data_IF_164346863167
#
_entry.id   IF_164346863167
#
_cell.length_a   1.000
_cell.length_b   1.000
_cell.length_c   1.000
_cell.angle_alpha   90.00
_cell.angle_beta   90.00
_cell.angle_gamma   90.00
#
_symmetry.space_group_name_H-M   'P 1'
#
loop_
_entity.id
_entity.type
_entity.pdbx_description
1 polymer ?
#
# COMPACT_ATOMS: atom_id res chain seq x y z
N UNK A 1 22.14 39.15 -27.30
CA UNK A 1 21.28 38.09 -27.60
C UNK A 1 21.61 37.32 -28.29
N UNK A 2 21.26 35.67 -28.36
CA UNK A 2 21.79 34.80 -27.89
C UNK A 2 21.19 33.44 -29.01
N UNK A 3 21.46 33.18 -30.14
CA UNK A 3 21.07 32.05 -31.19
C UNK A 3 20.90 30.50 -29.76
N UNK A 4 20.06 30.23 -29.61
CA UNK A 4 20.12 28.88 -28.40
C UNK A 4 19.68 27.31 -29.64
N UNK A 5 20.57 26.57 -29.39
CA UNK A 5 20.83 25.48 -29.94
C UNK A 5 20.01 24.26 -29.00
N UNK A 6 19.39 23.60 -28.95
CA UNK A 6 18.91 22.31 -27.89
C UNK A 6 18.75 21.31 -28.47
N UNK A 7 19.91 19.93 -28.50
CA UNK A 7 19.77 19.36 -28.45
C UNK A 7 19.15 17.88 -27.89
N UNK A 8 17.86 17.76 -28.72
CA UNK A 8 16.64 17.08 -28.08
C UNK A 8 16.38 15.30 -29.01
N UNK A 9 17.42 14.62 -28.05
CA UNK A 9 17.19 13.61 -29.48
C UNK A 9 16.23 12.30 -28.87
N UNK A 10 15.36 12.50 -27.36
CA UNK A 10 14.52 11.70 -27.14
C UNK A 10 13.39 12.85 -27.44
N UNK A 11 13.39 13.70 -28.25
CA UNK A 11 11.87 14.54 -28.72
C UNK A 11 10.81 14.54 -26.60
N UNK A 12 11.97 14.91 -25.97
CA UNK A 12 11.29 15.50 -24.87
C UNK A 12 10.61 16.53 -24.57
N UNK A 13 10.73 17.45 -25.47
CA UNK A 13 10.79 19.27 -25.49
C UNK A 13 9.40 19.54 -25.96
N UNK A 14 7.57 19.26 -25.88
CA UNK A 14 6.79 19.27 -26.72
C UNK A 14 6.39 20.88 -26.83
N UNK A 15 6.99 21.55 -25.62
CA UNK A 15 5.76 22.79 -26.04
C UNK A 15 7.14 24.21 -26.24
N UNK A 16 7.63 24.28 -27.68
CA UNK A 16 8.52 25.19 -27.88
C UNK A 16 7.56 26.05 -28.93
N UNK A 17 6.36 26.57 -28.53
CA UNK A 17 5.72 27.44 -29.97
C UNK A 17 6.39 28.12 -30.39
N UNK A 18 7.55 28.77 -30.24
CA UNK A 18 8.38 29.51 -30.90
C UNK A 18 9.77 28.97 -31.18
N UNK A 19 10.15 27.85 -31.29
CA UNK A 19 11.82 27.49 -31.84
C UNK A 19 11.43 26.55 -33.02
N UNK A 20 12.33 26.61 -33.86
CA UNK A 20 12.51 26.23 -35.14
C UNK A 20 12.69 24.58 -34.69
N UNK A 21 12.30 23.80 -35.26
CA UNK A 21 12.53 21.95 -35.27
C UNK A 21 13.51 21.34 -36.49
N UNK A 22 14.65 20.63 -36.15
CA UNK A 22 15.19 20.11 -36.77
C UNK A 22 14.94 18.74 -36.24
N UNK A 23 14.40 17.84 -37.61
CA UNK A 23 13.90 16.39 -37.13
C UNK A 23 15.44 15.65 -38.00
N UNK A 24 15.15 16.10 -39.32
CA UNK A 24 15.87 15.19 -39.98
C UNK A 24 17.41 16.26 -41.06
N UNK A 25 18.79 15.71 -41.31
CA UNK A 25 19.61 16.23 -42.36
C UNK A 25 19.00 16.69 -43.22
N UNK A 26 17.92 16.40 -43.60
CA UNK A 26 17.31 17.63 -44.76
C UNK A 26 17.39 19.10 -44.41
N UNK A 27 16.70 19.19 -42.91
CA UNK A 27 16.37 20.33 -42.15
C UNK A 27 17.95 21.29 -42.21
N UNK A 28 18.71 21.04 -41.91
CA UNK A 28 19.95 21.58 -41.63
C UNK A 28 20.24 22.52 -41.98
N UNK A 29 20.51 22.65 -43.72
CA UNK A 29 20.72 23.75 -44.15
C UNK A 29 19.94 25.01 -44.31
N UNK A 30 18.27 24.92 -44.48
CA UNK A 30 17.67 25.55 -44.01
C UNK A 30 17.88 26.37 -42.14
N UNK A 31 17.77 25.22 -41.48
CA UNK A 31 18.37 25.99 -39.96
C UNK A 31 19.71 26.48 -39.64
N UNK A 32 20.74 26.15 -40.82
CA UNK A 32 21.90 27.25 -40.54
C UNK A 32 22.09 28.48 -41.49
N UNK A 33 21.26 28.50 -42.39
CA UNK A 33 20.68 29.46 -43.10
C UNK A 33 20.43 30.75 -42.15
N UNK A 34 18.77 30.25 -41.25
CA UNK A 34 18.18 30.92 -40.02
C UNK A 34 19.35 31.14 -39.02
N UNK A 35 20.02 30.45 -38.61
CA UNK A 35 21.30 31.17 -37.62
C UNK A 35 22.01 32.01 -38.05
N UNK A 36 22.59 31.88 -39.23
CA UNK A 36 23.05 32.65 -39.76
C UNK A 36 22.88 34.40 -40.24
N UNK A 37 21.59 34.55 -40.82
CA UNK A 37 20.37 35.64 -40.58
C UNK A 37 20.40 36.49 -38.86
N UNK A 38 19.81 35.25 -38.13
CA UNK A 38 19.64 35.54 -36.91
C UNK A 38 20.81 36.42 -36.14
N UNK A 39 22.44 35.88 -36.50
CA UNK A 39 23.27 36.07 -35.77
C UNK A 39 23.86 37.45 -36.38
N UNK A 40 23.58 38.14 -37.94
CA UNK A 40 23.51 39.28 -38.65
C UNK A 40 22.59 40.25 -37.95
N UNK A 41 21.79 39.68 -37.67
CA UNK A 41 20.61 41.03 -37.38
C UNK A 41 20.20 40.86 -35.91
N UNK A 42 20.91 40.31 -35.46
CA UNK A 42 21.26 40.00 -33.82
C UNK A 42 19.69 39.82 -33.09
N UNK A 43 18.85 39.12 -33.52
CA UNK A 43 17.48 38.51 -33.74
C UNK A 43 17.94 37.35 -32.34
N UNK A 44 17.02 37.56 -31.48
CA UNK A 44 16.91 35.78 -30.47
C UNK A 44 16.46 34.58 -31.31
N UNK A 45 17.00 33.56 -31.41
CA UNK A 45 16.51 32.29 -32.05
C UNK A 45 16.69 31.06 -31.50
N UNK A 46 15.74 30.28 -31.05
CA UNK A 46 15.84 29.09 -30.55
C UNK A 46 15.80 27.96 -31.57
N UNK A 47 16.41 27.02 -31.62
CA UNK A 47 16.19 25.81 -33.00
C UNK A 47 16.45 24.60 -31.56
N UNK A 48 15.29 23.65 -31.52
CA UNK A 48 15.19 22.24 -31.09
C UNK A 48 15.68 21.25 -32.11
N UNK A 49 16.69 20.49 -31.80
CA UNK A 49 17.20 19.61 -32.89
C UNK A 49 17.12 18.16 -32.41
N UNK A 50 16.07 17.33 -33.01
CA UNK A 50 16.15 16.00 -32.64
C UNK A 50 16.77 14.70 -33.61
N UNK A 51 17.34 15.17 -34.65
CA UNK A 51 18.25 14.07 -35.75
C UNK A 51 19.87 14.14 -34.59
N UNK A 52 20.67 12.87 -34.42
CA UNK A 52 21.73 12.94 -33.98
C UNK A 52 22.70 13.44 -34.76
N UNK A 53 22.87 13.35 -35.92
CA UNK A 53 24.15 13.92 -36.75
C UNK A 53 23.73 15.43 -37.02
N UNK A 54 22.76 15.98 -37.06
CA UNK A 54 22.75 17.44 -37.08
C UNK A 54 23.08 18.43 -35.81
N UNK A 55 22.84 17.31 -34.22
CA UNK A 55 23.20 17.87 -33.55
C UNK A 55 24.87 17.80 -32.73
N UNK A 56 25.54 16.79 -33.33
CA UNK A 56 26.77 16.51 -33.49
C UNK A 56 27.56 17.77 -34.45
N UNK A 57 26.86 18.21 -35.70
CA UNK A 57 26.96 19.46 -36.40
C UNK A 57 27.20 20.79 -36.11
N UNK A 58 25.65 20.79 -35.11
CA UNK A 58 25.42 22.27 -34.47
C UNK A 58 26.27 22.27 -33.37
N UNK A 59 27.04 21.48 -32.77
CA UNK A 59 27.64 20.98 -31.67
C UNK A 59 29.08 21.89 -32.18
N UNK A 60 29.54 21.20 -32.96
CA UNK A 60 30.75 21.93 -33.47
C UNK A 60 30.53 23.13 -34.23
N UNK A 61 29.62 23.66 -34.63
CA UNK A 61 29.27 25.11 -35.15
C UNK A 61 29.19 25.73 -34.28
N UNK A 62 28.73 25.68 -32.82
CA UNK A 62 28.93 26.46 -31.69
C UNK A 62 29.64 26.72 -31.51
N UNK A 63 31.14 25.81 -31.19
CA UNK A 63 32.24 25.97 -30.82
C UNK A 63 33.24 27.30 -31.59
N UNK A 64 32.87 27.30 -32.89
CA UNK A 64 33.09 28.83 -33.27
C UNK A 64 33.03 30.06 -32.95
N UNK A 65 31.46 30.36 -31.91
CA UNK A 65 31.31 31.32 -31.86
C UNK A 65 31.25 31.60 -30.31
N UNK A 66 31.29 32.87 -29.87
CA UNK A 66 31.18 32.90 -28.21
C UNK A 66 29.96 32.33 -27.42
N UNK A 67 30.00 32.16 -26.06
CA UNK A 67 28.89 31.45 -25.69
C UNK A 67 27.94 32.85 -25.86
N UNK A 68 28.13 34.03 -25.67
CA UNK A 68 27.26 34.86 -25.80
C UNK A 68 26.31 35.32 -27.13
N UNK A 69 26.93 34.88 -28.20
CA UNK A 69 26.38 34.39 -29.71
C UNK A 69 25.39 33.18 -29.80
N UNK A 70 26.32 32.46 -29.35
CA UNK A 70 25.72 31.18 -29.75
C UNK A 70 25.88 29.95 -28.50
N UNK A 71 24.40 29.01 -27.84
CA UNK A 71 24.51 28.29 -26.87
C UNK A 71 24.28 27.54 -27.60
N UNK A 72 24.63 25.99 -26.94
CA UNK A 72 24.62 24.80 -27.40
C UNK A 72 24.67 23.54 -26.17
N UNK A 73 23.20 23.46 -25.53
CA UNK A 73 23.08 22.48 -24.64
C UNK A 73 22.41 21.03 -24.93
N UNK A 74 22.58 20.10 -24.68
CA UNK A 74 21.99 18.78 -24.74
C UNK A 74 20.89 19.06 -23.88
N UNK A 75 19.88 18.40 -24.24
CA UNK A 75 18.68 17.65 -23.22
C UNK A 75 18.70 16.35 -23.07
N UNK A 76 19.11 16.46 -21.61
CA UNK A 76 19.12 14.82 -21.25
C UNK A 76 17.99 14.10 -20.39
N UNK A 77 17.24 13.15 -20.73
CA UNK A 77 16.12 12.93 -19.94
C UNK A 77 16.55 13.28 -18.43
N UNK A 78 17.75 12.68 -17.85
CA UNK A 78 18.47 13.10 -16.71
C UNK A 78 18.75 14.84 -16.18
N UNK A 79 19.11 15.47 -17.54
CA UNK A 79 18.84 16.98 -17.05
C UNK A 79 17.43 17.29 -16.23
N UNK A 80 16.38 16.88 -17.35
CA UNK A 80 15.42 17.49 -17.23
C UNK A 80 14.68 16.84 -16.21
N UNK A 81 15.03 15.74 -15.86
CA UNK A 81 14.64 14.62 -14.34
C UNK A 81 14.67 15.47 -13.09
N UNK A 82 16.34 15.73 -13.23
CA UNK A 82 17.00 15.93 -12.46
C UNK A 82 16.36 17.85 -11.86
N UNK A 83 15.87 19.11 -12.75
CA UNK A 83 15.53 19.81 -13.06
C UNK A 83 13.86 19.78 -12.49
N UNK A 84 12.98 18.83 -12.60
CA UNK A 84 11.78 18.85 -12.18
C UNK A 84 11.87 17.75 -10.85
N UNK A 85 12.92 17.50 -10.57
CA UNK A 85 12.63 16.82 -8.90
C UNK A 85 13.42 17.92 -7.80
N UNK A 86 14.92 18.68 -8.57
CA UNK A 86 15.69 19.49 -7.66
C UNK A 86 16.08 18.56 -7.02
N UNK A 87 16.63 17.41 -7.51
CA UNK A 87 17.51 16.66 -6.68
C UNK A 87 18.32 15.48 -7.98
N UNK A 88 20.06 15.73 -7.43
CA UNK A 88 20.89 15.13 -8.09
C UNK A 88 20.75 14.07 -8.49
N UNK A 89 20.38 13.53 -9.50
CA UNK A 89 20.46 12.31 -10.48
C UNK A 89 22.21 11.35 -10.36
N UNK A 90 21.89 9.99 -9.72
CA UNK A 90 23.15 9.56 -9.62
C UNK A 90 23.98 9.33 -10.74
N UNK A 91 25.19 8.87 -11.16
CA UNK A 91 25.99 8.17 -12.14
C UNK A 91 25.81 7.47 -12.85
N UNK A 92 25.16 6.58 -11.85
CA UNK A 92 24.73 5.13 -12.51
C UNK A 92 23.39 4.69 -13.08
N UNK A 93 22.95 5.75 -13.00
CA UNK A 93 21.05 6.22 -13.81
C UNK A 93 21.54 6.85 -15.51
N UNK A 94 20.81 5.97 -16.25
CA UNK A 94 21.44 6.21 -17.36
C UNK A 94 19.66 7.51 -17.98
N UNK A 95 20.02 7.95 -19.63
CA UNK A 95 18.87 8.26 -19.73
C UNK A 95 17.75 7.47 -20.43
N UNK A 96 18.23 6.37 -20.55
CA UNK A 96 17.02 5.24 -20.95
C UNK A 96 16.60 4.53 -19.64
N UNK A 97 17.15 4.32 -18.55
CA UNK A 97 16.70 4.15 -17.68
C UNK A 97 15.63 5.16 -16.93
N UNK A 98 15.79 6.65 -17.40
CA UNK A 98 14.68 7.18 -16.83
C UNK A 98 13.69 7.46 -17.84
N UNK A 99 13.75 6.93 -19.03
CA UNK A 99 12.73 7.00 -20.28
C UNK A 99 12.05 5.74 -20.26
N UNK A 100 12.44 4.62 -19.82
CA UNK A 100 11.90 3.39 -19.78
C UNK A 100 11.14 3.34 -18.32
N UNK A 101 11.43 3.74 -17.36
CA UNK A 101 10.50 4.03 -16.16
C UNK A 101 9.61 4.98 -16.28
N UNK A 102 9.37 5.80 -17.15
CA UNK A 102 8.10 6.71 -17.26
C UNK A 102 7.89 7.59 -16.01
N UNK A 103 9.33 7.75 -15.45
CA UNK A 103 9.62 9.16 -14.06
C UNK A 103 9.53 10.47 -14.72
N UNK A 104 9.43 10.48 -15.99
CA UNK A 104 9.47 11.96 -16.36
C UNK A 104 7.94 12.09 -16.39
N UNK A 105 7.07 11.49 -16.59
CA UNK A 105 5.47 11.68 -16.86
C UNK A 105 5.08 11.62 -15.41
N UNK A 106 5.77 11.32 -14.18
CA UNK A 106 5.36 10.78 -13.08
C UNK A 106 5.02 12.15 -12.02
N UNK A 107 3.67 12.11 -11.51
CA UNK A 107 3.41 13.57 -10.58
C UNK A 107 3.50 13.10 -9.30
N UNK A 108 4.78 12.66 -9.16
CA UNK A 108 5.30 12.99 -7.49
C UNK A 108 5.05 13.98 -7.04
N UNK A 109 4.47 14.43 -5.78
CA UNK A 109 4.41 15.91 -4.58
C UNK A 109 5.73 15.21 -4.31
N UNK A 110 6.78 15.99 -4.49
CA UNK A 110 8.07 15.98 -3.70
C UNK A 110 8.46 17.15 -2.54
N UNK A 111 8.30 16.45 -1.37
CA UNK A 111 8.27 16.77 -0.23
C UNK A 111 9.74 16.94 0.20
N UNK A 112 10.10 18.01 0.54
CA UNK A 112 11.77 18.41 1.50
C UNK A 112 12.59 18.29 0.37
N UNK A 113 13.96 17.68 1.01
CA UNK A 113 14.72 17.45 -0.02
C UNK A 113 15.53 16.39 -0.15
N UNK A 114 14.34 15.37 -0.76
CA UNK A 114 14.78 13.90 -0.41
C UNK A 114 15.72 13.19 -1.58
N UNK A 115 16.15 11.74 -1.61
CA UNK A 115 17.68 11.30 -2.21
C UNK A 115 16.51 10.74 -3.22
N UNK A 116 17.18 10.66 -4.95
CA UNK A 116 16.60 10.48 -5.87
C UNK A 116 16.21 9.00 -5.33
N UNK A 117 16.78 7.97 -4.79
CA UNK A 117 16.32 6.55 -4.55
C UNK A 117 15.15 6.84 -3.70
N UNK A 118 14.81 7.52 -2.79
CA UNK A 118 13.86 8.12 -2.21
C UNK A 118 12.18 8.42 -2.88
N UNK A 119 12.72 9.51 -3.96
CA UNK A 119 11.58 9.80 -4.97
C UNK A 119 11.51 8.53 -5.98
N UNK A 120 12.20 8.00 -6.34
CA UNK A 120 11.61 6.65 -6.99
C UNK A 120 11.18 5.43 -6.02
N UNK A 121 11.21 4.99 -4.88
CA UNK A 121 10.73 4.27 -4.16
C UNK A 121 9.35 4.42 -3.60
N UNK A 122 9.15 6.47 -3.91
CA UNK A 122 8.23 6.72 -3.75
C UNK A 122 6.85 6.95 -4.86
N UNK A 123 7.66 6.67 -5.90
CA UNK A 123 7.18 6.83 -7.32
C UNK A 123 6.32 5.57 -7.56
N UNK A 124 6.84 4.34 -7.39
CA UNK A 124 6.25 3.41 -7.47
C UNK A 124 5.95 2.38 -6.39
N UNK A 125 6.13 2.87 -5.16
CA UNK A 125 5.57 2.23 -3.96
C UNK A 125 5.24 2.65 -2.97
N UNK A 126 5.15 3.78 -2.99
CA UNK A 126 4.73 5.19 -1.92
C UNK A 126 5.64 5.18 -0.75
N UNK A 127 4.75 6.52 0.24
CA UNK A 127 5.42 6.69 1.29
C UNK A 127 5.93 5.91 2.35
N UNK A 128 5.68 4.87 2.48
CA UNK A 128 5.92 3.76 3.44
C UNK A 128 7.44 3.43 3.14
N UNK A 129 7.70 3.17 2.20
CA UNK A 129 8.73 3.08 1.85
C UNK A 129 10.33 3.78 2.05
N UNK A 130 9.58 5.24 2.72
CA UNK A 130 10.45 6.42 2.79
C UNK A 130 11.16 5.88 4.27
N UNK A 131 10.72 5.21 4.74
CA UNK A 131 10.95 4.86 6.48
C UNK A 131 12.33 4.54 6.19
N UNK A 132 13.19 4.76 7.42
CA UNK A 132 14.78 4.19 7.47
C UNK A 132 14.80 2.96 8.07
N UNK A 133 14.05 2.41 8.82
CA UNK A 133 13.91 0.91 9.31
C UNK A 133 12.52 0.45 8.55
N UNK A 134 12.36 -0.73 8.55
CA UNK A 134 11.32 -1.68 8.70
C UNK A 134 10.07 -1.29 9.39
N UNK A 135 9.21 -0.92 9.37
CA UNK A 135 7.65 0.22 9.44
C UNK A 135 6.90 -1.04 10.58
N UNK A 136 7.50 -1.65 11.44
CA UNK A 136 6.87 -2.86 12.31
C UNK A 136 4.97 -2.61 12.75
N UNK A 137 5.30 -1.20 12.81
CA UNK A 137 4.18 -0.65 13.66
C UNK A 137 2.63 -0.26 12.46
N UNK A 138 3.25 -0.02 11.17
CA UNK A 138 2.37 0.12 10.13
C UNK A 138 2.81 -1.15 9.05
N UNK A 139 3.13 -2.00 9.22
CA UNK A 139 3.59 -3.19 8.56
C UNK A 139 1.93 -4.03 7.68
N UNK A 140 0.63 -3.64 8.51
CA UNK A 140 -0.58 -3.98 7.89
C UNK A 140 -0.22 -2.84 6.92
N UNK A 141 -0.39 -1.29 6.86
CA UNK A 141 -0.45 -0.41 6.04
C UNK A 141 0.51 -0.73 4.67
N UNK A 142 1.83 -0.76 4.96
CA UNK A 142 2.04 -1.73 3.94
C UNK A 142 2.24 -2.80 3.48
N UNK A 143 1.59 -3.69 4.37
CA UNK A 143 1.06 -5.18 3.15
C UNK A 143 -0.21 -4.89 2.40
N UNK A 144 -1.11 -3.77 2.91
CA UNK A 144 -2.68 -3.41 2.09
C UNK A 144 -2.03 -1.86 1.15
N UNK A 145 -0.95 -1.59 0.87
CA UNK A 145 0.01 -1.06 -0.35
C UNK A 145 0.28 -2.10 -1.49
N UNK A 146 0.54 -3.30 -1.32
CA UNK A 146 0.72 -4.07 -2.06
C UNK A 146 -0.54 -4.08 -3.09
N UNK A 147 0.14 -4.00 -4.60
CA UNK A 147 -0.42 -4.22 -5.78
C UNK A 147 0.40 -5.45 -6.48
N UNK A 148 -0.37 -6.14 -6.79
CA UNK A 148 0.43 -7.19 -7.32
C UNK A 148 0.61 -6.40 -8.97
N UNK A 149 0.14 -5.79 -9.78
CA UNK A 149 0.35 -5.52 -10.92
C UNK A 149 1.67 -4.27 -11.28
N UNK A 150 1.30 -3.31 -10.24
CA UNK A 150 2.11 -2.12 -10.02
C UNK A 150 3.63 -3.18 -9.37
N UNK A 151 3.74 -4.23 -8.39
CA UNK A 151 4.61 -4.80 -8.12
C UNK A 151 5.24 -5.69 -9.03
N UNK A 152 4.70 -6.31 -10.13
CA UNK A 152 5.37 -7.13 -11.08
C UNK A 152 5.84 -6.30 -12.62
N UNK A 153 5.00 -5.01 -13.16
CA UNK A 153 5.73 -3.91 -13.64
C UNK A 153 7.10 -3.28 -13.03
N UNK A 154 7.20 -3.22 -12.02
CA UNK A 154 8.28 -2.35 -11.54
C UNK A 154 9.52 -3.49 -11.52
N UNK A 155 8.94 -4.62 -11.15
CA UNK A 155 10.27 -5.58 -11.29
C UNK A 155 11.06 -5.55 -13.00
N UNK A 156 10.28 -5.49 -13.42
CA UNK A 156 11.01 -4.96 -14.81
C UNK A 156 11.68 -4.16 -15.17
N UNK A 157 11.70 -2.91 -14.40
CA UNK A 157 12.50 -1.58 -14.77
C UNK A 157 14.11 -1.96 -14.03
N UNK A 158 14.77 -1.93 -14.49
CA UNK A 158 16.16 -2.38 -14.07
C UNK A 158 16.30 -1.48 -13.05
N UNK A 159 15.65 0.04 -12.71
CA UNK A 159 16.32 1.28 -11.74
C UNK A 159 15.37 1.09 -10.78
N UNK A 160 13.76 0.63 -10.67
CA UNK A 160 12.86 0.30 -9.86
C UNK A 160 14.05 -0.59 -8.98
N UNK A 161 14.51 -2.22 -9.64
CA UNK A 161 14.72 -3.61 -9.26
C UNK A 161 15.88 -2.77 -8.36
N UNK A 162 17.14 -1.92 -8.63
CA UNK A 162 18.06 -1.68 -7.73
C UNK A 162 18.10 -1.10 -6.93
N UNK A 163 16.94 0.25 -6.93
CA UNK A 163 16.45 1.23 -5.81
C UNK A 163 15.42 0.21 -4.64
N UNK A 164 14.62 -0.35 -4.92
CA UNK A 164 14.39 -1.56 -4.48
C UNK A 164 14.97 -2.52 -3.47
N UNK A 165 16.59 -3.26 -4.13
CA UNK A 165 17.42 -4.16 -3.20
C UNK A 165 18.34 -2.98 -3.05
N UNK A 166 18.37 -1.48 -3.22
CA UNK A 166 18.96 -1.31 -1.85
C UNK A 166 18.30 -0.90 -0.46
N UNK A 167 17.10 -0.77 -1.08
CA UNK A 167 15.92 -0.37 0.00
C UNK A 167 15.99 -2.06 1.24
N UNK A 168 15.92 -3.00 0.49
CA UNK A 168 15.96 -4.31 1.24
C UNK A 168 17.16 -4.29 2.13
N UNK A 169 18.57 -3.82 2.11
CA UNK A 169 19.45 -3.91 2.33
C UNK A 169 19.41 -3.18 2.96
N UNK A 170 18.94 -1.74 3.13
CA UNK A 170 19.22 -1.00 4.34
C UNK A 170 18.49 -1.19 5.21
N UNK A 171 16.97 -1.82 5.12
CA UNK A 171 16.20 -2.13 6.16
C UNK A 171 16.48 -3.18 7.10
N UNK A 172 17.38 -4.54 5.88
CA UNK A 172 18.34 -5.79 7.10
C UNK A 172 19.32 -5.18 7.83
N UNK A 173 20.12 -4.37 7.26
CA UNK A 173 21.23 -3.66 7.79
C UNK A 173 20.56 -3.02 9.78
N UNK A 174 19.72 -2.32 9.41
CA UNK A 174 19.07 -1.40 10.30
C UNK A 174 18.12 -2.63 11.32
N UNK A 175 17.72 -3.67 10.72
CA UNK A 175 17.11 -4.05 11.98
C UNK A 175 17.53 -4.99 13.42
N UNK A 176 16.62 -5.01 14.14
CA UNK A 176 17.24 -4.94 15.31
C UNK A 176 17.59 -6.44 15.92
N UNK A 177 17.14 -7.69 15.19
CA UNK A 177 17.55 -8.95 15.34
C UNK A 177 17.36 -9.48 14.31
N UNK A 178 17.11 -11.03 14.04
CA UNK A 178 17.49 -11.93 13.44
C UNK A 178 15.79 -12.15 12.83
N UNK A 179 14.98 -11.93 13.84
CA UNK A 179 13.30 -12.26 13.32
C UNK A 179 13.11 -11.00 12.54
N UNK A 180 13.50 -9.41 12.70
CA UNK A 180 12.89 -8.54 11.66
C UNK A 180 13.85 -8.66 10.37
N UNK A 181 14.50 -9.34 10.53
CA UNK A 181 15.27 -9.24 9.52
C UNK A 181 14.48 -10.78 8.16
N UNK A 182 13.93 -11.61 8.88
CA UNK A 182 13.24 -12.71 8.68
C UNK A 182 11.66 -12.18 7.94
N UNK A 183 12.20 -10.59 8.75
CA UNK A 183 10.02 -10.03 8.18
C UNK A 183 10.55 -9.68 6.72
N UNK A 184 11.58 -8.71 7.32
CA UNK A 184 11.92 -8.07 6.19
C UNK A 184 12.41 -8.80 4.50
N UNK A 185 13.18 -9.96 4.74
CA UNK A 185 12.88 -11.03 3.77
C UNK A 185 12.16 -11.84 3.16
N UNK A 186 10.59 -11.81 4.27
CA UNK A 186 9.90 -12.19 3.68
C UNK A 186 8.80 -11.13 2.77
N UNK A 187 8.94 -10.07 3.48
CA UNK A 187 8.15 -9.35 2.74
C UNK A 187 8.70 -9.12 0.97
N UNK A 188 9.94 -8.77 1.14
CA UNK A 188 10.46 -8.65 -0.20
C UNK A 188 10.49 -9.79 -1.37
N UNK A 189 10.07 -10.61 -0.63
CA UNK A 189 10.45 -12.03 -1.31
C UNK A 189 9.06 -12.59 -1.68
N UNK A 190 8.01 -11.97 -1.37
CA UNK A 190 6.47 -11.84 -1.40
C UNK A 190 5.95 -11.61 -0.86
N UNK A 191 5.42 -10.08 -1.11
CA UNK A 191 4.49 -9.06 -0.28
C UNK A 191 2.82 -9.73 -0.50
N UNK A 192 2.29 -10.27 -1.31
CA UNK A 192 1.48 -10.74 -1.61
C UNK A 192 1.04 -12.09 -0.19
N UNK A 193 2.01 -12.78 -0.74
CA UNK A 193 1.87 -14.07 0.48
C UNK A 193 2.20 -13.59 1.98
N UNK A 194 3.07 -12.54 2.04
CA UNK A 194 3.33 -11.94 3.64
C UNK A 194 2.01 -11.29 3.71
N UNK A 195 1.14 -10.54 2.69
CA UNK A 195 0.14 -10.12 3.50
C UNK A 195 -1.07 -11.04 3.80
N UNK A 196 -1.10 -12.37 3.15
CA UNK A 196 -1.92 -13.56 3.52
C UNK A 196 -1.47 -13.74 4.75
N UNK A 197 -0.27 -14.13 4.96
CA UNK A 197 0.25 -14.61 6.67
C UNK A 197 -0.23 -13.36 7.62
N UNK A 198 -0.19 -12.05 7.68
CA UNK A 198 -0.51 -11.80 8.49
C UNK A 198 -1.69 -11.05 8.77
N UNK A 199 -2.86 -11.58 7.90
CA UNK A 199 -4.09 -12.29 8.22
C UNK A 199 -4.61 -13.38 8.53
N UNK A 200 -3.60 -14.19 8.23
CA UNK A 200 -4.04 -15.73 9.08
C UNK A 200 -3.29 -15.33 10.58
N UNK A 201 -2.69 -14.46 10.59
CA UNK A 201 -2.16 -14.39 12.05
C UNK A 201 -3.30 -13.69 12.49
N UNK A 202 -3.71 -12.34 12.60
CA UNK A 202 -4.87 -11.66 12.79
C UNK A 202 -5.78 -12.87 12.92
N UNK A 203 -6.61 -14.33 12.12
CA UNK A 203 -7.43 -14.99 12.66
C UNK A 203 -7.20 -15.81 13.97
N UNK A 204 -5.62 -16.19 14.10
CA UNK A 204 -5.28 -17.37 14.57
C UNK A 204 -4.72 -16.57 15.68
N UNK A 205 -4.08 -15.40 16.18
CA UNK A 205 -3.50 -14.92 17.57
C UNK A 205 -4.17 -14.84 18.79
N UNK A 206 -5.83 -15.08 18.67
CA UNK A 206 -6.48 -15.01 19.63
C UNK A 206 -6.53 -16.55 20.54
N UNK A 207 -6.57 -17.76 19.58
CA UNK A 207 -6.44 -18.80 19.98
C UNK A 207 -5.51 -19.72 20.37
N UNK A 208 -5.27 -20.67 21.17
CA UNK A 208 -4.53 -21.60 21.74
C UNK A 208 -3.31 -21.62 20.79
N UNK A 209 -1.63 -21.57 21.27
CA UNK A 209 -0.56 -21.14 20.45
C UNK A 209 -0.48 -22.62 19.47
N UNK A 210 -0.97 -23.79 20.01
CA UNK A 210 -0.62 -24.80 19.04
C UNK A 210 -1.38 -24.93 17.80
N UNK A 211 -3.30 -24.11 18.13
CA UNK A 211 -3.56 -24.20 16.17
C UNK A 211 -2.44 -23.19 15.97
N UNK A 212 -2.54 -22.31 16.33
CA UNK A 212 -1.34 -21.06 15.59
C UNK A 212 -0.10 -21.89 14.76
N UNK A 213 0.16 -22.49 15.80
CA UNK A 213 1.62 -23.10 14.99
C UNK A 213 0.95 -24.28 13.99
N UNK A 214 0.06 -24.97 14.34
CA UNK A 214 -0.51 -25.97 13.06
C UNK A 214 -1.31 -25.04 11.52
N UNK A 215 -1.37 -23.71 11.93
CA UNK A 215 -1.60 -23.23 10.03
C UNK A 215 -0.28 -22.46 9.95
N UNK A 216 0.15 -21.66 10.88
CA UNK A 216 1.37 -21.09 10.12
C UNK A 216 3.15 -21.51 10.95
N UNK A 217 2.72 -22.28 11.08
CA UNK A 217 4.55 -22.97 11.76
C UNK A 217 5.16 -22.22 12.75
N UNK A 218 6.42 -22.18 12.34
CA UNK A 218 7.49 -20.99 13.47
C UNK A 218 7.09 -19.73 12.86
N UNK A 219 6.46 -19.59 11.90
CA UNK A 219 5.66 -17.68 11.92
C UNK A 219 4.77 -17.45 12.91
N UNK A 220 4.01 -18.07 13.55
CA UNK A 220 2.76 -17.87 14.55
C UNK A 220 4.31 -17.01 15.81
N UNK A 221 4.87 -18.24 16.32
CA UNK A 221 6.00 -17.61 17.51
C UNK A 221 6.55 -16.04 17.19
N UNK A 222 7.20 -16.54 15.73
CA UNK A 222 7.94 -15.26 15.09
C UNK A 222 6.87 -13.87 15.36
N UNK A 223 5.55 -13.89 14.58
CA UNK A 223 4.90 -12.79 14.63
C UNK A 223 4.30 -12.37 16.07
N UNK A 224 4.45 -13.31 16.83
CA UNK A 224 3.52 -13.26 18.53
C UNK A 224 5.18 -12.33 19.07
N UNK A 225 6.29 -12.98 18.85
CA UNK A 225 7.59 -11.73 19.35
C UNK A 225 7.94 -11.05 19.03
N UNK A 226 7.80 -10.49 17.17
CA UNK A 226 7.68 -9.15 17.62
C UNK A 226 6.70 -8.26 17.52
N UNK A 227 6.17 -8.80 18.09
CA UNK A 227 4.48 -8.20 18.12
C UNK A 227 4.41 -7.04 16.97
N UNK A 228 3.86 -7.53 16.01
CA UNK A 228 3.48 -7.07 14.56
C UNK A 228 1.76 -6.49 14.05
N UNK A 229 1.94 -5.51 13.95
CA UNK A 229 0.30 -5.26 14.05
C UNK A 229 -0.26 -5.73 12.58
N UNK A 230 -1.05 -6.66 12.93
CA UNK A 230 -1.95 -7.24 11.75
C UNK A 230 -2.97 -6.66 11.86
N UNK A 231 -3.63 -5.65 11.70
CA UNK A 231 -4.51 -4.84 10.97
C UNK A 231 -4.78 -5.25 9.43
N UNK A 232 -5.04 -6.13 8.71
CA UNK A 232 -5.08 -6.38 7.65
C UNK A 232 -6.86 -5.86 7.52
N UNK A 233 -7.15 -5.21 6.38
CA UNK A 233 -8.21 -5.03 5.82
C UNK A 233 -9.06 -5.95 4.91
N UNK A 234 -10.35 -5.85 5.44
CA UNK A 234 -11.14 -7.23 4.36
C UNK A 234 -10.82 -7.00 2.90
N UNK A 235 -10.47 -8.50 2.38
CA UNK A 235 -10.28 -8.77 1.03
C UNK A 235 -8.91 -9.56 0.86
N UNK A 236 -8.72 -10.02 1.58
CA UNK A 236 -7.90 -11.10 1.94
C UNK A 236 -8.87 -12.51 2.13
N UNK A 237 -8.30 -12.95 1.59
CA UNK A 237 -9.52 -14.41 1.88
C UNK A 237 -8.45 -15.77 2.09
N UNK A 238 -8.61 -15.91 3.51
CA UNK A 238 -7.99 -16.83 4.08
C UNK A 238 -7.73 -18.53 3.32
N UNK A 239 -6.60 -19.50 3.43
CA UNK A 239 -6.33 -20.47 2.95
C UNK A 239 -8.11 -21.31 3.23
N UNK A 240 -8.23 -22.24 2.90
CA UNK A 240 -9.36 -23.22 3.20
C UNK A 240 -8.88 -24.31 4.07
N UNK A 241 -7.82 -24.45 4.30
CA UNK A 241 -7.28 -25.33 5.46
C UNK A 241 -7.16 -24.45 6.86
N UNK A 242 -6.87 -23.22 6.96
CA UNK A 242 -6.92 -22.55 7.90
C UNK A 242 -8.47 -22.34 8.45
N UNK A 243 -9.30 -22.06 7.56
CA UNK A 243 -10.90 -22.14 7.82
C UNK A 243 -11.29 -23.68 8.28
N UNK A 244 -10.42 -24.90 7.85
CA UNK A 244 -11.16 -26.09 8.04
C UNK A 244 -10.22 -26.38 9.74
N UNK A 245 -9.04 -25.95 9.81
CA UNK A 245 -8.27 -26.21 11.24
C UNK A 245 -9.01 -25.46 12.27
N UNK A 246 -9.96 -23.91 12.17
CA UNK A 246 -9.99 -23.39 12.98
C UNK A 246 -11.86 -23.74 13.04
N UNK A 247 -11.86 -24.19 12.40
CA UNK A 247 -13.50 -25.23 12.57
C UNK A 247 -13.30 -26.38 13.37
N UNK A 248 -12.49 -27.14 12.85
CA UNK A 248 -12.60 -28.27 13.71
C UNK A 248 -12.27 -28.37 15.39
N UNK A 249 -11.34 -27.20 15.21
CA UNK A 249 -10.91 -26.64 16.69
C UNK A 249 -12.26 -26.45 17.74
N UNK A 250 -13.07 -25.43 16.88
CA UNK A 250 -14.31 -24.71 17.38
C UNK A 250 -15.01 -26.18 17.68
N UNK A 251 -15.14 -26.78 16.66
CA UNK A 251 -16.39 -28.19 17.29
C UNK A 251 -16.07 -28.55 18.00
N UNK A 252 -14.19 -29.09 19.01
CA UNK A 252 -14.06 -29.66 19.61
C UNK A 252 -14.19 -28.88 20.81
N UNK A 253 -14.72 -27.93 21.22
CA UNK A 253 -14.89 -26.73 22.07
C UNK A 253 -16.45 -26.56 22.86
N UNK A 254 -17.06 -27.05 21.50
CA UNK A 254 -18.33 -27.19 21.73
C UNK A 254 -19.15 -27.70 22.85
N UNK A 255 -18.64 -28.90 23.47
CA UNK A 255 -18.74 -29.50 24.81
C UNK A 255 -18.45 -28.91 26.16
N UNK A 256 -17.83 -28.22 25.62
CA UNK A 256 -16.82 -27.32 26.87
C UNK A 256 -17.11 -26.05 27.42
N UNK A 257 -18.57 -25.50 26.17
CA UNK A 257 -19.00 -24.11 26.81
C UNK A 257 -19.62 -24.13 27.51
N UNK A 258 -20.00 -25.13 29.00
CA UNK A 258 -21.31 -25.00 29.94
C UNK A 258 -21.50 -23.69 30.50
N UNK A 259 -20.97 -22.71 30.77
CA UNK A 259 -21.53 -21.57 31.84
C UNK A 259 -21.00 -20.19 30.80
N UNK A 260 -21.50 -19.33 30.85
CA UNK A 260 -21.74 -17.71 30.47
C UNK A 260 -20.23 -17.38 29.95
N UNK A 261 -19.13 -17.85 31.38
CA UNK A 261 -17.80 -17.49 31.52
C UNK A 261 -17.21 -17.56 30.51
N UNK A 262 -17.40 -19.60 30.20
CA UNK A 262 -17.13 -20.35 28.85
C UNK A 262 -17.02 -19.48 27.66
N UNK A 263 -18.11 -18.83 27.33
CA UNK A 263 -18.47 -18.57 26.05
C UNK A 263 -17.71 -17.08 25.80
N UNK A 264 -18.04 -16.65 27.32
CA UNK A 264 -16.96 -15.01 26.84
C UNK A 264 -15.58 -15.41 26.82
N UNK A 265 -14.96 -16.74 27.27
CA UNK A 265 -13.22 -16.62 26.92
C UNK A 265 -12.96 -17.09 25.48
N UNK A 266 -14.16 -18.09 24.96
CA UNK A 266 -14.52 -18.51 23.57
C UNK A 266 -14.35 -17.25 22.53
N UNK A 267 -15.18 -16.55 22.91
CA UNK A 267 -15.74 -15.28 22.07
C UNK A 267 -14.49 -14.24 22.27
N UNK A 268 -13.64 -14.25 23.34
CA UNK A 268 -12.44 -13.31 23.61
C UNK A 268 -11.02 -13.96 22.59
N UNK A 269 -11.33 -15.76 22.47
CA UNK A 269 -10.17 -15.89 21.58
C UNK A 269 -10.49 -15.72 19.91
N UNK A 270 -11.70 -16.19 19.74
CA UNK A 270 -12.19 -15.88 17.95
C UNK A 270 -11.56 -14.78 17.19
N UNK A 271 -11.31 -14.42 15.88
CA UNK A 271 -11.04 -13.65 15.04
C UNK A 271 -12.21 -12.59 15.66
N UNK A 272 -13.05 -12.65 14.83
CA UNK A 272 -14.39 -12.28 14.44
C UNK A 272 -14.26 -11.37 12.97
N UNK A 273 -13.32 -11.91 12.39
CA UNK A 273 -13.56 -12.01 10.98
C UNK A 273 -13.89 -13.21 9.97
N UNK A 274 -14.27 -14.26 10.61
CA UNK A 274 -14.83 -16.29 9.87
C UNK A 274 -16.56 -15.74 10.08
N UNK A 275 -16.94 -16.23 8.64
CA UNK A 275 -18.43 -16.62 9.21
C UNK A 275 -18.78 -18.02 9.58
N UNK A 276 -17.83 -18.44 9.77
CA UNK A 276 -17.62 -20.21 10.61
C UNK A 276 -17.38 -20.04 11.85
N UNK A 277 -16.58 -18.96 12.51
CA UNK A 277 -16.79 -19.24 13.99
C UNK A 277 -17.98 -18.06 14.48
N UNK A 278 -18.72 -17.18 13.45
CA UNK A 278 -20.89 -16.96 13.70
C UNK A 278 -21.62 -18.13 13.58
N UNK A 279 -20.96 -19.17 12.47
CA UNK A 279 -22.06 -19.86 12.62
C UNK A 279 -21.99 -21.27 13.61
N UNK A 280 -21.00 -21.34 13.94
CA UNK A 280 -20.73 -22.31 15.36
C UNK A 280 -21.35 -21.24 16.75
N UNK A 281 -21.19 -19.94 16.69
CA UNK A 281 -22.10 -19.68 18.00
C UNK A 281 -23.55 -19.39 17.62
N UNK A 282 -23.95 -19.79 16.50
CA UNK A 282 -25.35 -19.86 16.37
C UNK A 282 -25.58 -21.09 16.65
N UNK A 283 -25.07 -22.39 16.12
CA UNK A 283 -25.55 -23.52 16.66
C UNK A 283 -25.07 -23.78 18.03
N UNK A 284 -24.48 -22.96 18.61
CA UNK A 284 -24.09 -23.27 20.28
C UNK A 284 -25.76 -22.87 21.41
N UNK A 285 -26.39 -21.34 20.06
CA UNK A 285 -26.90 -21.07 20.95
C UNK A 285 -28.52 -21.59 20.66
N UNK A 286 -28.54 -22.42 19.64
CA UNK A 286 -29.84 -23.37 19.34
C UNK A 286 -29.61 -24.30 20.27
N UNK A 287 -28.23 -25.02 20.80
CA UNK A 287 -28.42 -25.86 21.98
C UNK A 287 -28.72 -25.44 23.44
N UNK A 288 -27.80 -23.90 23.72
CA UNK A 288 -28.08 -23.42 25.41
C UNK A 288 -28.44 -21.91 25.17
N UNK A 289 -29.80 -22.18 24.66
CA UNK A 289 -30.60 -20.42 24.98
C UNK A 289 -30.78 -19.83 26.32
N UNK A 290 -30.47 -20.53 27.58
CA UNK A 290 -29.68 -19.42 28.69
C UNK A 290 -28.47 -18.53 28.64
N UNK A 291 -27.84 -18.86 27.75
CA UNK A 291 -26.52 -18.07 27.46
C UNK A 291 -26.48 -17.03 27.12
N UNK A 292 -27.49 -16.65 26.06
CA UNK A 292 -27.89 -15.58 25.03
C UNK A 292 -28.56 -14.04 25.82
N UNK A 293 -27.45 -13.56 26.39
CA UNK A 293 -28.16 -12.07 27.11
C UNK A 293 -27.52 -10.60 26.38
N UNK A 294 -28.23 -9.89 26.68
CA UNK A 294 -28.32 -8.85 25.68
C UNK A 294 -26.53 -8.18 25.59
N UNK A 295 -26.03 -8.34 27.21
CA UNK A 295 -24.75 -7.66 26.94
C UNK A 295 -23.91 -8.71 26.25
N UNK A 296 -24.19 -9.88 25.95
CA UNK A 296 -23.40 -11.18 25.16
C UNK A 296 -23.34 -10.73 23.84
N UNK A 297 -24.59 -10.16 23.32
CA UNK A 297 -24.86 -10.23 22.04
C UNK A 297 -24.13 -8.78 21.55
N UNK A 298 -24.23 -7.65 22.39
CA UNK A 298 -23.32 -6.37 22.17
C UNK A 298 -21.64 -6.79 21.81
N UNK A 299 -21.23 -7.91 23.17
CA UNK A 299 -19.90 -8.73 22.76
C UNK A 299 -19.90 -9.18 21.61
N UNK A 300 -20.40 -9.93 21.04
CA UNK A 300 -20.72 -10.15 19.21
C UNK A 300 -20.65 -9.54 18.24
N UNK A 301 -21.72 -8.49 18.22
CA UNK A 301 -21.57 -7.70 17.39
C UNK A 301 -20.08 -6.73 17.36
N UNK A 302 -19.50 -6.26 18.36
CA UNK A 302 -18.55 -5.83 18.00
C UNK A 302 -17.44 -6.59 17.85
N UNK A 303 -17.30 -7.67 18.20
CA UNK A 303 -16.22 -8.69 17.87
C UNK A 303 -16.55 -8.81 16.25
N UNK A 304 -17.32 -9.12 15.98
CA UNK A 304 -17.92 -9.47 14.20
C UNK A 304 -18.42 -8.33 13.21
N UNK A 305 -18.14 -7.02 13.73
CA UNK A 305 -18.34 -5.58 13.48
C UNK A 305 -17.69 -5.82 11.74
N UNK A 306 -16.50 -6.26 11.63
CA UNK A 306 -15.44 -6.21 10.19
C UNK A 306 -16.56 -7.20 8.98
N UNK A 307 -17.31 -8.10 9.45
CA UNK A 307 -17.71 -8.80 8.54
C UNK A 307 -19.49 -8.88 8.50
N UNK A 308 -19.69 -7.67 9.31
CA UNK A 308 -21.18 -7.12 9.91
C UNK A 308 -22.02 -7.40 8.69
N UNK A 309 -21.77 -6.72 7.36
CA UNK A 309 -22.35 -6.19 6.47
C UNK A 309 -23.31 -7.96 5.33
N UNK A 310 -21.76 -9.27 6.13
CA UNK A 310 -22.69 -10.12 5.25
C UNK A 310 -23.33 -11.27 6.59
N UNK A 311 -23.33 -10.62 7.35
CA UNK A 311 -23.78 -11.30 8.73
C UNK A 311 -25.40 -11.06 8.72
N UNK A 312 -25.61 -9.09 8.47
CA UNK A 312 -26.91 -8.39 8.92
C UNK A 312 -27.84 -9.53 9.10
N UNK A 313 -28.30 -10.03 8.66
CA UNK A 313 -29.93 -11.22 8.34
C UNK A 313 -29.72 -11.87 9.83
N UNK A 314 -28.37 -12.50 9.92
CA UNK A 314 -28.39 -13.72 10.79
C UNK A 314 -28.06 -12.96 12.21
N UNK A 315 -27.55 -11.81 12.68
CA UNK A 315 -27.49 -10.86 13.77
C UNK A 315 -28.72 -10.68 13.90
N UNK A 316 -29.59 -10.23 12.81
CA UNK A 316 -30.84 -10.21 13.55
C UNK A 316 -31.55 -11.37 14.30
N UNK A 317 -31.82 -12.05 13.92
CA UNK A 317 -32.31 -13.37 14.00
C UNK A 317 -31.52 -13.64 15.48
N UNK A 318 -30.34 -13.22 16.07
CA UNK A 318 -30.33 -13.66 17.41
C UNK A 318 -30.42 -12.66 18.49
N UNK A 319 -30.98 -11.75 17.87
CA UNK A 319 -31.99 -10.32 18.65
C UNK A 319 -33.12 -10.64 18.87
N UNK A 320 -34.16 -11.24 18.30
CA UNK A 320 -34.74 -11.95 18.40
C UNK A 320 -35.36 -13.26 19.00
N UNK A 321 -33.73 -13.61 19.75
CA UNK A 321 -34.11 -14.71 20.58
C UNK A 321 -34.03 -14.89 21.83
N UNK A 322 -33.20 -13.30 22.25
CA UNK A 322 -33.42 -12.87 23.90
C UNK A 322 -34.70 -12.63 24.13
N UNK A 323 -35.18 -13.09 25.26
CA UNK A 323 -36.52 -12.73 25.78
C UNK A 323 -36.68 -11.77 26.55
N UNK A 324 -37.53 -10.90 26.02
CA UNK A 324 -38.16 -9.79 27.16
C UNK A 324 -37.61 -9.64 28.23
N UNK A 325 -37.29 -8.31 28.76
CA UNK A 325 -36.85 -8.42 30.32
C UNK A 325 -38.18 -8.92 31.12
N UNK A 326 -38.00 -9.39 31.85
CA UNK A 326 -39.45 -10.13 32.50
C UNK A 326 -40.06 -8.72 33.35
N UNK A 327 -41.20 -8.21 32.93
CA UNK A 327 -41.44 -6.95 34.24
C UNK A 327 -41.70 -7.46 35.40
N UNK A 328 -41.22 -6.24 36.31
CA UNK A 328 -40.83 -6.41 37.93
C UNK A 328 -42.10 -6.69 38.49
N UNK A 329 -42.35 -7.19 39.44
CA UNK A 329 -43.76 -7.77 40.14
C UNK A 329 -44.03 -6.68 40.56
N UNK A 330 -45.58 -6.61 40.33
CA UNK A 330 -46.13 -5.76 41.00
C UNK A 330 -46.49 -5.69 42.27
N UNK A 331 -46.14 -4.73 43.13
CA UNK A 331 -46.33 -4.25 44.81
C UNK A 331 -47.90 -4.29 45.23
N UNK A 332 -48.11 -5.40 46.07
CA UNK A 332 -49.00 -5.48 46.86
C UNK A 332 -49.62 -4.02 47.39
N UNK A 333 -48.52 -3.44 47.85
CA UNK A 333 -48.65 -1.74 48.03
C UNK A 333 -49.09 -1.03 47.32
N UNK A 334 -49.12 -0.87 46.09
CA UNK A 334 -49.28 -0.02 45.17
C UNK A 334 -51.24 0.33 44.53
N UNK A 335 -51.23 1.38 44.69
CA UNK A 335 -52.61 2.09 44.22
C UNK A 335 -52.98 1.99 42.79
N UNK A 336 -54.04 1.47 42.56
CA UNK A 336 -54.88 1.47 40.80
C UNK A 336 -53.93 2.00 40.20
N UNK A 337 -53.52 2.85 40.08
CA UNK A 337 -53.12 3.81 39.27
C UNK A 337 -51.24 3.42 38.91
N UNK A 338 -50.80 3.19 39.84
CA UNK A 338 -49.19 2.83 40.22
C UNK A 338 -49.68 1.19 39.52
N UNK A 339 -50.50 0.40 39.66
CA UNK A 339 -50.53 -0.33 38.16
C UNK A 339 -51.09 -0.88 37.20
N UNK A 340 -52.00 -0.10 37.23
CA UNK A 340 -52.09 1.05 35.49
C UNK A 340 -51.00 1.28 35.11
N UNK A 341 -49.79 2.24 35.45
CA UNK A 341 -48.64 2.49 34.61
C UNK A 341 -47.96 1.62 34.97
N UNK A 342 -47.49 0.35 35.54
CA UNK A 342 -46.96 -0.83 35.62
C UNK A 342 -47.38 -1.51 34.69
N UNK A 343 -48.19 -2.00 34.31
CA UNK A 343 -49.45 -2.75 33.21
C UNK A 343 -49.09 -2.04 31.79
N UNK A 344 -48.76 -0.61 31.72
CA UNK A 344 -48.97 0.18 30.25
C UNK A 344 -47.05 0.47 29.80
N UNK A 345 -45.95 0.10 31.08
CA UNK A 345 -44.68 0.68 30.65
C UNK A 345 -43.73 -0.43 30.89
N UNK A 346 -44.15 -1.70 31.10
CA UNK A 346 -43.12 -2.76 31.82
C UNK A 346 -43.94 -3.77 31.04
#
# INVERSE_FOLDING_TARGET
>A
MTVELLADKNRLVQDAEDAMRVASPAEYVEAFLRIKQALVTNTPLKIVIQDSTCALWFQRFAKNYSPSRVTFQEITARSLLGQKWGTVIPDNVTDSDIINSGLLDSKIPIRGHPSFDEIVLQAFWGDLFLFREFPLRYVSDLANQYDATTWQASRRLPLAVRVMASKRQEWIAKAKGSEQRQLVDRYFADPGLFKTMLFEFQLVRGYPSELGKQIMGDWFDLFMRVNVDSSIGLGVEPSHATISKITVHLNNQSDLVKSKQDLLALLDQMSGYLTEEFSFLEQLFRGNRGQLQRDTLIKIQTKFRPIRGTLGRRLTSLLDRIPPTRPSNPSRSWQLNEWMKWAVNQ
#
